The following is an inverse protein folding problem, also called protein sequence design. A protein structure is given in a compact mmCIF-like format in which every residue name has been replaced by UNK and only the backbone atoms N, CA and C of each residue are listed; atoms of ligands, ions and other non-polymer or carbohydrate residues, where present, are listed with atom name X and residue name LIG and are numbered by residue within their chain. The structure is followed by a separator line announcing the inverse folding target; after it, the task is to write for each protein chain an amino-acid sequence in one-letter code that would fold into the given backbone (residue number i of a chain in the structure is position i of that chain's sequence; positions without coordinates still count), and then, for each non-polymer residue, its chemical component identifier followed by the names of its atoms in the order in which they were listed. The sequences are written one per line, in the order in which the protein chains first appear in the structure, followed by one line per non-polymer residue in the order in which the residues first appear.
data_IF_367018751391
#
_entry.id   IF_367018751391
#
_cell.length_a   1.000
_cell.length_b   1.000
_cell.length_c   1.000
_cell.angle_alpha   90.00
_cell.angle_beta   90.00
_cell.angle_gamma   90.00
#
_symmetry.space_group_name_H-M   'P 1'
#
loop_
_entity.id
_entity.type
_entity.pdbx_description
1 polymer ?
#
# COMPACT_ATOMS: atom_id res chain seq x y z
N UNK A 1 14.75 16.86 17.49
CA UNK A 1 14.84 16.61 18.50
C UNK A 1 15.53 15.30 18.17
N UNK A 2 16.57 14.87 19.08
CA UNK A 2 17.57 14.13 18.70
C UNK A 2 17.12 12.82 19.53
N UNK A 3 16.26 11.63 18.89
CA UNK A 3 16.13 10.53 19.76
C UNK A 3 17.36 9.82 20.00
N UNK A 4 17.64 10.28 21.26
CA UNK A 4 18.53 9.44 22.14
C UNK A 4 17.62 8.27 23.02
N UNK A 5 16.67 7.43 22.55
CA UNK A 5 16.00 6.34 23.11
C UNK A 5 16.80 4.98 22.86
N UNK A 6 16.34 4.14 24.00
CA UNK A 6 16.45 2.48 23.85
C UNK A 6 15.84 2.15 22.24
N UNK A 7 16.41 1.58 21.31
CA UNK A 7 15.53 0.87 20.72
C UNK A 7 14.77 -0.37 20.90
N UNK A 8 13.84 -0.55 20.59
CA UNK A 8 13.14 -2.05 20.53
C UNK A 8 14.20 -2.55 20.60
N UNK A 9 15.41 -3.28 19.74
CA UNK A 9 15.92 -3.63 19.78
C UNK A 9 17.33 -3.82 20.93
N UNK A 10 17.63 -2.92 21.44
CA UNK A 10 18.68 -2.97 22.30
C UNK A 10 17.65 -2.94 23.60
N UNK A 11 16.54 -2.72 23.74
CA UNK A 11 15.98 -3.25 24.63
C UNK A 11 15.73 -4.69 24.98
N UNK A 12 15.30 -5.26 23.93
CA UNK A 12 15.31 -7.08 23.63
C UNK A 12 16.47 -7.87 23.33
N UNK A 13 17.94 -7.41 23.74
CA UNK A 13 18.92 -7.26 23.61
C UNK A 13 19.40 -7.37 24.89
N UNK A 14 19.05 -6.69 25.84
CA UNK A 14 19.44 -6.59 27.30
C UNK A 14 18.97 -7.67 27.99
N UNK A 15 17.28 -8.20 27.35
CA UNK A 15 16.34 -8.59 28.54
C UNK A 15 16.15 -10.14 27.59
N UNK A 16 16.46 -10.34 26.68
CA UNK A 16 16.42 -11.69 25.82
C UNK A 16 17.01 -12.90 27.20
N UNK A 17 17.86 -12.95 27.81
CA UNK A 17 18.35 -13.45 28.96
C UNK A 17 17.42 -13.94 30.44
N UNK A 18 16.61 -12.81 29.96
CA UNK A 18 15.85 -12.86 31.67
C UNK A 18 14.13 -13.24 31.02
N UNK A 19 14.25 -13.34 29.66
CA UNK A 19 12.97 -14.00 29.73
C UNK A 19 12.22 -15.23 29.84
N UNK A 20 11.22 -15.87 30.05
CA UNK A 20 10.66 -16.56 30.16
C UNK A 20 10.52 -17.75 29.34
N UNK A 21 10.75 -18.95 29.54
CA UNK A 21 11.01 -19.82 28.10
C UNK A 21 9.88 -20.02 27.39
N UNK A 22 8.86 -19.77 27.87
CA UNK A 22 7.31 -19.21 27.04
C UNK A 22 7.59 -18.70 26.43
N UNK A 23 7.81 -17.67 26.44
CA UNK A 23 7.32 -16.31 25.57
C UNK A 23 8.58 -16.46 24.59
N UNK A 24 8.03 -16.65 23.12
CA UNK A 24 8.44 -16.53 21.86
C UNK A 24 8.35 -14.88 21.18
N UNK A 25 9.22 -14.24 20.85
CA UNK A 25 9.48 -13.40 20.29
C UNK A 25 9.20 -13.64 18.70
N UNK A 26 8.30 -12.82 18.45
CA UNK A 26 8.39 -13.04 16.30
C UNK A 26 8.52 -11.85 16.25
N UNK A 27 9.43 -10.82 15.56
CA UNK A 27 9.78 -9.72 14.60
C UNK A 27 9.73 -9.57 13.22
N UNK A 28 8.77 -8.36 12.67
CA UNK A 28 9.80 -8.16 11.30
C UNK A 28 10.58 -7.07 11.12
N UNK A 29 11.20 -6.97 10.49
CA UNK A 29 12.09 -5.84 9.97
C UNK A 29 12.41 -5.83 8.54
N UNK A 30 12.29 -4.38 8.26
CA UNK A 30 12.67 -3.95 6.80
C UNK A 30 14.02 -3.72 6.39
N UNK A 31 14.08 -4.52 5.37
CA UNK A 31 15.53 -4.67 5.29
C UNK A 31 16.89 -3.55 4.97
N UNK A 32 16.07 -2.20 5.46
CA UNK A 32 17.04 -1.33 5.94
C UNK A 32 17.60 -0.92 7.14
N UNK A 33 17.00 -1.86 8.20
CA UNK A 33 17.21 -1.83 9.35
C UNK A 33 17.68 -2.94 9.82
N UNK A 34 18.18 -4.07 9.15
CA UNK A 34 18.39 -5.24 9.56
C UNK A 34 19.54 -4.56 10.47
N UNK A 35 20.83 -4.09 10.26
CA UNK A 35 22.20 -3.61 11.04
C UNK A 35 21.66 -3.57 12.81
N UNK A 36 20.06 -2.93 12.82
CA UNK A 36 20.20 -2.31 14.14
C UNK A 36 19.56 -3.84 15.36
N UNK A 37 19.12 -5.19 13.97
CA UNK A 37 19.12 -6.39 14.73
C UNK A 37 20.24 -7.45 14.65
N UNK A 38 21.74 -7.21 14.51
CA UNK A 38 22.40 -7.90 14.11
C UNK A 38 23.26 -8.52 16.02
N UNK A 39 22.94 -7.43 16.31
CA UNK A 39 22.95 -8.38 18.22
C UNK A 39 21.70 -9.41 18.81
N UNK A 40 20.70 -9.27 18.56
CA UNK A 40 19.61 -10.30 18.61
C UNK A 40 20.08 -11.94 18.36
N UNK A 41 19.97 -12.79 19.03
CA UNK A 41 20.25 -14.17 19.45
C UNK A 41 18.82 -15.08 18.52
N UNK A 42 18.12 -14.55 17.42
CA UNK A 42 17.13 -14.76 16.86
C UNK A 42 17.56 -15.88 15.33
N UNK A 43 16.74 -16.40 15.61
CA UNK A 43 16.44 -17.46 13.73
C UNK A 43 16.08 -16.25 12.52
N UNK A 44 16.70 -15.87 12.18
CA UNK A 44 16.29 -15.02 10.84
C UNK A 44 15.53 -15.67 9.64
N UNK A 45 14.67 -15.47 9.45
CA UNK A 45 14.05 -15.83 8.30
C UNK A 45 13.84 -14.59 7.19
N UNK A 46 14.84 -14.37 6.17
CA UNK A 46 14.42 -13.49 4.95
C UNK A 46 13.17 -13.77 3.64
N UNK A 47 12.22 -13.09 3.79
CA UNK A 47 11.52 -13.12 2.03
C UNK A 47 12.19 -12.38 1.19
N UNK A 48 13.09 -11.24 1.35
CA UNK A 48 13.78 -11.09 0.35
C UNK A 48 15.09 -12.40 -1.04
N UNK A 49 15.38 -13.52 0.47
CA UNK A 49 15.81 -14.76 -0.47
C UNK A 49 15.17 -15.98 -1.03
N UNK A 50 14.06 -15.94 -1.43
CA UNK A 50 13.47 -16.76 -1.44
C UNK A 50 13.55 -17.44 -2.47
N UNK A 51 14.10 -18.26 -3.47
CA UNK A 51 14.44 -19.32 -4.29
C UNK A 51 13.36 -19.21 -5.52
N UNK A 52 12.15 -19.12 -4.67
CA UNK A 52 10.25 -19.07 -5.44
C UNK A 52 9.92 -18.00 -5.58
N UNK A 53 10.45 -17.04 -5.17
CA UNK A 53 9.16 -15.71 -5.66
C UNK A 53 9.16 -15.12 -6.89
N UNK A 54 9.87 -15.50 -7.73
CA UNK A 54 9.38 -15.31 -9.13
C UNK A 54 8.40 -16.25 -9.76
N UNK A 55 8.14 -18.06 -9.24
CA UNK A 55 7.55 -18.63 -9.36
C UNK A 55 6.13 -18.30 -8.78
N UNK A 56 6.09 -18.07 -7.26
CA UNK A 56 5.04 -17.79 -7.14
C UNK A 56 4.57 -16.57 -7.22
N UNK A 57 5.30 -15.21 -8.25
CA UNK A 57 4.32 -14.17 -8.25
C UNK A 57 3.68 -14.87 -9.68
N UNK A 58 4.58 -15.24 -10.73
CA UNK A 58 3.41 -16.20 -11.29
C UNK A 58 2.43 -17.02 -11.59
N UNK A 59 2.33 -17.67 -11.03
CA UNK A 59 1.30 -18.20 -9.85
C UNK A 59 0.40 -17.90 -9.21
N UNK A 60 0.77 -16.76 -8.29
CA UNK A 60 -0.15 -15.83 -8.42
C UNK A 60 -0.90 -14.74 -9.58
N UNK A 61 -0.21 -14.24 -10.34
CA UNK A 61 -0.73 -13.82 -11.55
C UNK A 61 -1.55 -14.60 -12.16
N UNK A 62 -1.25 -15.51 -12.30
CA UNK A 62 -2.76 -16.54 -13.32
C UNK A 62 -3.47 -16.95 -12.04
N UNK A 63 -3.29 -17.39 -10.95
CA UNK A 63 -4.77 -17.25 -10.46
C UNK A 63 -5.40 -16.55 -9.90
N UNK A 64 -5.22 -14.89 -10.24
CA UNK A 64 -5.91 -13.96 -10.50
C UNK A 64 -6.61 -13.70 -11.69
N UNK A 65 -5.73 -13.78 -12.99
CA UNK A 65 -6.28 -14.08 -13.76
C UNK A 65 -7.61 -14.67 -14.35
N UNK A 66 -7.44 -16.04 -14.00
CA UNK A 66 -8.32 -17.35 -13.62
C UNK A 66 -9.60 -16.59 -12.53
N UNK A 67 -9.26 -16.51 -11.96
CA UNK A 67 -10.59 -15.65 -10.82
C UNK A 67 -11.22 -14.60 -11.91
N UNK A 68 -10.47 -13.42 -12.04
CA UNK A 68 -10.79 -12.45 -12.73
C UNK A 68 -10.87 -12.20 -14.59
N UNK A 69 -11.77 -12.74 -15.49
CA UNK A 69 -11.27 -12.86 -16.60
C UNK A 69 -11.01 -11.46 -17.43
N UNK A 70 -11.77 -10.32 -16.62
CA UNK A 70 -11.37 -8.94 -16.96
C UNK A 70 -10.00 -8.54 -16.90
N UNK A 71 -9.41 -9.08 -16.04
CA UNK A 71 -7.92 -8.71 -16.02
C UNK A 71 -7.11 -9.09 -17.56
N UNK A 72 -7.40 -10.26 -17.93
CA UNK A 72 -6.95 -10.94 -19.46
C UNK A 72 -7.86 -10.20 -20.44
N UNK A 73 -9.19 -9.28 -19.95
CA UNK A 73 -9.83 -8.52 -21.36
C UNK A 73 -9.26 -7.07 -21.25
N UNK A 74 -8.09 -6.49 -20.35
CA UNK A 74 -7.79 -5.32 -20.17
C UNK A 74 -6.40 -5.74 -20.36
N UNK A 75 -5.58 -6.58 -20.68
CA UNK A 75 -4.26 -6.67 -21.19
C UNK A 75 -4.42 -6.76 -22.35
N UNK A 76 -5.64 -7.07 -23.24
CA UNK A 76 -5.79 -7.79 -24.73
C UNK A 76 -5.12 -5.96 -25.72
N UNK A 77 -4.14 -6.15 -26.58
CA UNK A 77 -3.77 -5.71 -27.62
C UNK A 77 -4.81 -5.34 -28.57
N UNK A 78 -5.51 -4.36 -28.88
CA UNK A 78 -6.58 -4.76 -30.26
C UNK A 78 -5.55 -4.71 -31.54
N UNK A 79 -4.07 -4.54 -31.89
CA UNK A 79 -3.27 -4.38 -32.85
C UNK A 79 -3.40 -5.67 -33.79
N UNK A 80 -4.57 -5.56 -35.05
CA UNK A 80 -4.66 -6.82 -35.59
C UNK A 80 -3.63 -7.80 -35.80
N UNK A 81 -3.98 -8.77 -36.37
CA UNK A 81 -2.80 -10.01 -36.88
C UNK A 81 -2.20 -10.51 -35.84
N UNK A 82 -2.23 -11.80 -35.65
CA UNK A 82 -1.00 -13.06 -35.88
C UNK A 82 -0.79 -13.16 -34.21
N UNK A 83 -0.94 -12.38 -33.44
CA UNK A 83 -0.78 -13.00 -32.26
C UNK A 83 -1.63 -13.91 -31.09
N UNK A 84 -1.34 -14.76 -30.75
CA UNK A 84 -2.89 -15.35 -30.17
C UNK A 84 -2.34 -14.55 -28.59
N UNK A 85 -4.17 -14.91 -28.16
CA UNK A 85 -4.02 -14.04 -27.07
C UNK A 85 -3.57 -14.01 -25.25
N UNK A 86 -3.31 -15.37 -25.42
CA UNK A 86 -2.43 -16.22 -24.42
C UNK A 86 -0.86 -15.74 -24.42
N UNK A 87 -0.20 -15.36 -25.63
CA UNK A 87 1.19 -14.77 -26.06
C UNK A 87 1.17 -13.78 -25.14
N UNK A 88 0.15 -12.60 -25.41
CA UNK A 88 -0.19 -11.00 -24.80
C UNK A 88 0.21 -10.97 -23.18
N UNK A 89 -1.05 -12.01 -22.83
CA UNK A 89 -0.73 -12.24 -21.44
C UNK A 89 0.54 -12.79 -20.63
N UNK A 90 1.00 -13.59 -21.16
CA UNK A 90 2.32 -13.82 -20.95
C UNK A 90 3.24 -12.96 -20.83
N UNK A 91 3.66 -11.68 -22.14
CA UNK A 91 4.47 -10.89 -22.36
C UNK A 91 4.21 -9.62 -21.44
N UNK A 92 3.03 -9.66 -20.77
CA UNK A 92 2.59 -8.31 -19.60
C UNK A 92 2.77 -9.37 -18.57
N UNK A 93 2.39 -10.06 -18.19
CA UNK A 93 3.05 -10.94 -17.07
C UNK A 93 4.47 -11.10 -16.38
N UNK A 94 5.27 -11.10 -18.19
CA UNK A 94 6.40 -10.91 -17.48
C UNK A 94 7.50 -9.35 -17.46
N UNK A 95 6.65 -8.68 -18.06
CA UNK A 95 7.07 -6.89 -18.01
C UNK A 95 7.18 -6.71 -16.35
N UNK A 96 5.59 -7.24 -15.70
CA UNK A 96 5.16 -6.61 -14.24
C UNK A 96 5.80 -7.55 -13.59
N UNK A 97 5.98 -8.85 -13.72
CA UNK A 97 6.87 -9.39 -12.65
C UNK A 97 8.40 -8.57 -12.38
N UNK A 98 9.07 -8.55 -13.54
CA UNK A 98 10.13 -7.86 -13.98
C UNK A 98 10.24 -6.63 -12.77
N UNK A 99 9.43 -5.97 -13.35
CA UNK A 99 8.43 -4.76 -11.96
C UNK A 99 9.11 -4.58 -10.88
N UNK A 100 8.02 -5.93 -10.43
CA UNK A 100 7.68 -5.90 -9.34
C UNK A 100 8.93 -6.28 -8.24
N UNK A 101 9.85 -6.52 -9.00
CA UNK A 101 11.02 -6.75 -8.15
C UNK A 101 11.14 -7.54 -6.67
N UNK A 102 10.09 -8.69 -6.84
CA UNK A 102 9.96 -10.21 -6.06
C UNK A 102 8.51 -8.94 -4.81
N UNK A 103 8.17 -7.94 -5.36
CA UNK A 103 6.69 -7.61 -4.22
C UNK A 103 5.46 -7.80 -4.98
N UNK A 104 4.99 -8.63 -4.51
CA UNK A 104 3.68 -9.34 -4.11
C UNK A 104 2.31 -8.22 -3.89
N UNK A 105 2.79 -6.83 -3.16
CA UNK A 105 1.89 -5.98 -2.78
C UNK A 105 1.85 -5.32 -4.08
N UNK A 106 2.82 -4.66 -5.07
CA UNK A 106 3.03 -4.05 -6.40
C UNK A 106 2.41 -4.96 -7.32
N UNK A 107 2.46 -6.36 -7.69
CA UNK A 107 1.74 -6.74 -8.17
C UNK A 107 0.40 -6.97 -8.13
N UNK A 108 -0.16 -7.54 -7.02
CA UNK A 108 -1.43 -7.29 -6.09
C UNK A 108 -2.05 -5.84 -6.83
N UNK A 109 -1.87 -4.90 -6.87
CA UNK A 109 -2.07 -3.08 -7.02
C UNK A 109 -2.48 -3.02 -8.54
N UNK A 110 -1.30 -3.64 -9.17
CA UNK A 110 -1.24 -3.57 -10.73
C UNK A 110 -3.04 -4.40 -11.16
N UNK A 111 -3.01 -5.81 -10.66
CA UNK A 111 -4.12 -6.77 -10.82
C UNK A 111 -5.39 -6.21 -10.21
N UNK A 112 -5.43 -5.35 -9.46
CA UNK A 112 -6.40 -5.32 -8.54
C UNK A 112 -7.00 -3.19 -9.86
N UNK A 113 -6.16 -2.86 -9.99
CA UNK A 113 -6.14 -1.53 -11.47
C UNK A 113 -6.75 -1.97 -11.91
N UNK A 114 -6.36 -2.88 -12.81
CA UNK A 114 -7.01 -4.10 -13.67
C UNK A 114 -8.57 -4.27 -13.90
N UNK A 115 -8.41 -5.06 -13.00
CA UNK A 115 -9.71 -5.78 -12.52
C UNK A 115 -10.44 -5.05 -12.68
N UNK A 116 -10.37 -3.84 -11.85
CA UNK A 116 -11.80 -2.09 -11.53
C UNK A 116 -11.41 -2.00 -13.30
N UNK A 117 -10.43 -1.97 -13.93
CA UNK A 117 -10.88 -1.00 -15.26
C UNK A 117 -10.11 -0.15 -15.37
N UNK A 118 -9.42 0.24 -14.24
CA UNK A 118 -8.65 1.52 -14.05
C UNK A 118 -7.58 1.42 -15.01
N UNK A 119 -7.16 0.78 -15.38
CA UNK A 119 -5.77 0.76 -16.36
C UNK A 119 -6.28 -0.24 -17.90
N UNK A 120 -6.30 0.18 -18.66
CA UNK A 120 -6.01 -0.60 -19.90
C UNK A 120 -4.77 -0.85 -20.81
N UNK A 121 -4.53 -2.27 -20.82
CA UNK A 121 -2.94 -2.05 -21.85
C UNK A 121 -3.49 -2.45 -23.01
N UNK A 122 -3.78 -1.28 -23.89
CA UNK A 122 -3.88 -1.53 -25.23
C UNK A 122 -2.72 -1.60 -26.15
N UNK A 123 -1.32 -1.27 -25.63
CA UNK A 123 0.17 -1.35 -26.18
C UNK A 123 1.44 -2.29 -25.78
N UNK A 124 2.28 -2.60 -26.37
CA UNK A 124 3.14 -3.35 -26.29
C UNK A 124 4.44 -2.40 -25.44
N UNK A 125 4.07 -1.25 -25.31
CA UNK A 125 4.85 -0.35 -24.70
C UNK A 125 4.34 -0.10 -23.11
N UNK A 126 3.59 -0.76 -22.85
CA UNK A 126 2.87 -0.38 -21.71
C UNK A 126 3.14 0.76 -21.04
N UNK A 127 2.97 1.76 -21.31
CA UNK A 127 2.86 3.35 -20.69
C UNK A 127 2.29 3.71 -19.49
N UNK A 128 0.51 2.84 -19.96
CA UNK A 128 0.00 3.45 -18.90
C UNK A 128 -0.21 2.43 -17.62
N UNK A 129 1.25 1.54 -17.74
CA UNK A 129 1.60 1.15 -16.13
C UNK A 129 2.44 1.56 -15.01
N UNK A 130 1.73 1.81 -14.08
CA UNK A 130 2.75 2.33 -13.06
C UNK A 130 3.92 1.68 -12.63
N UNK A 131 5.21 2.07 -12.84
CA UNK A 131 6.23 1.45 -12.62
C UNK A 131 6.66 1.80 -10.84
N UNK A 132 5.85 2.36 -10.18
CA UNK A 132 6.21 1.98 -9.16
C UNK A 132 5.14 2.33 -7.62
N UNK A 133 5.20 1.86 -6.28
CA UNK A 133 4.01 1.71 -5.45
C UNK A 133 3.49 3.24 -5.23
N UNK A 134 4.48 4.22 -5.57
CA UNK A 134 4.16 5.34 -5.26
C UNK A 134 3.29 5.87 -6.47
N UNK A 135 3.43 5.42 -7.51
CA UNK A 135 2.86 5.65 -8.83
C UNK A 135 1.61 5.01 -8.76
N UNK A 136 1.41 4.14 -8.52
CA UNK A 136 -0.09 3.21 -8.34
C UNK A 136 -1.15 4.23 -7.21
N UNK A 137 -0.32 4.73 -5.85
CA UNK A 137 -1.04 5.37 -4.81
C UNK A 137 -1.21 6.82 -5.55
N UNK A 138 -0.48 7.37 -6.35
CA UNK A 138 -0.75 8.53 -6.96
C UNK A 138 -2.24 8.42 -8.35
N UNK A 139 -2.09 7.06 -9.04
CA UNK A 139 -3.55 6.92 -9.72
C UNK A 139 -4.71 7.09 -8.76
N UNK A 140 -4.53 5.80 -7.71
CA UNK A 140 -5.90 6.06 -6.82
C UNK A 140 -6.01 7.22 -6.67
N UNK A 141 -5.24 8.31 -5.84
CA UNK A 141 -5.29 9.44 -5.66
C UNK A 141 -6.28 10.66 -7.03
N UNK A 142 -5.55 10.49 -8.01
CA UNK A 142 -6.50 10.94 -9.08
C UNK A 142 -7.58 10.30 -9.29
N UNK A 143 -8.06 8.76 -9.58
CA UNK A 143 -9.02 8.56 -9.37
C UNK A 143 -10.08 8.69 -8.83
N UNK A 144 -9.80 9.05 -7.54
CA UNK A 144 -10.49 9.22 -6.32
C UNK A 144 -10.84 10.81 -6.14
N UNK A 145 -9.97 11.73 -6.93
CA UNK A 145 -9.82 13.05 -6.69
C UNK A 145 -9.55 13.51 -7.90
N UNK A 146 -10.57 13.75 -9.14
CA UNK A 146 -10.38 13.80 -10.36
C UNK A 146 -10.15 15.00 -10.57
N UNK A 147 -9.99 16.02 -9.75
CA UNK A 147 -9.89 17.60 -10.02
C UNK A 147 -9.18 18.79 -8.85
N UNK A 148 -8.42 19.30 -8.50
CA UNK A 148 -8.30 20.21 -7.80
C UNK A 148 -9.04 20.70 -6.55
N UNK A 149 -10.13 21.02 -6.95
CA UNK A 149 -11.39 21.10 -5.69
C UNK A 149 -11.72 19.99 -5.18
N UNK A 150 -11.91 18.60 -5.81
CA UNK A 150 -12.55 17.38 -5.22
C UNK A 150 -11.36 17.76 -4.00
N UNK A 151 -10.07 17.57 -4.28
CA UNK A 151 -9.15 17.38 -3.33
C UNK A 151 -8.80 18.21 -2.45
N UNK A 152 -9.24 19.40 -2.79
CA UNK A 152 -8.74 20.82 -2.04
C UNK A 152 -10.05 20.60 -0.43
N UNK A 153 -11.05 20.17 -1.15
CA UNK A 153 -12.21 19.47 0.27
C UNK A 153 -11.25 18.70 1.39
N UNK A 154 -10.76 18.12 0.67
CA UNK A 154 -10.40 16.75 1.46
C UNK A 154 -9.10 17.03 2.23
N UNK A 155 -8.22 18.06 1.97
CA UNK A 155 -6.52 18.21 2.21
C UNK A 155 -6.54 18.30 3.24
N UNK A 156 -7.28 19.65 4.43
CA UNK A 156 -7.15 19.25 5.44
C UNK A 156 -7.27 18.17 6.50
N UNK A 157 -8.16 17.62 6.66
CA UNK A 157 -8.28 15.79 6.98
C UNK A 157 -7.44 15.15 6.77
N UNK A 158 -6.57 15.18 5.49
CA UNK A 158 -5.04 14.50 5.27
C UNK A 158 -4.38 14.94 6.14
N UNK A 159 -3.87 16.55 5.94
CA UNK A 159 -3.11 16.83 6.90
C UNK A 159 -2.97 16.67 8.13
N UNK A 160 -3.99 16.59 8.93
CA UNK A 160 -4.01 16.58 10.08
C UNK A 160 -3.73 15.12 10.41
N UNK A 161 -4.39 13.72 9.84
CA UNK A 161 -3.86 12.73 9.75
C UNK A 161 -2.60 12.43 9.31
N UNK A 162 -1.77 13.15 8.59
CA UNK A 162 -0.47 12.73 8.12
C UNK A 162 0.02 13.50 8.67
N UNK A 163 0.27 14.62 10.16
CA UNK A 163 1.03 15.15 11.17
C UNK A 163 1.13 14.53 12.08
N UNK A 164 0.03 14.11 12.93
CA UNK A 164 -0.69 12.87 13.92
C UNK A 164 0.57 11.99 13.77
N UNK A 165 1.11 12.09 15.23
CA UNK A 165 1.87 11.43 15.39
C UNK A 165 1.56 9.46 16.46
N UNK A 166 0.05 9.74 16.08
CA UNK A 166 -0.69 8.76 17.04
C UNK A 166 -1.97 8.67 15.98
N UNK A 167 -2.38 7.64 15.46
CA UNK A 167 -3.99 7.40 15.24
C UNK A 167 -4.77 8.35 16.03
N UNK A 168 -6.15 9.01 15.21
CA UNK A 168 -6.66 9.89 15.67
C UNK A 168 -8.06 9.19 15.86
N UNK A 169 -9.04 9.38 16.89
CA UNK A 169 -10.73 9.06 16.66
C UNK A 169 -10.71 10.13 15.68
N UNK A 170 -12.63 9.68 15.10
CA UNK A 170 -12.96 10.43 14.08
C UNK A 170 -13.25 11.96 14.54
N UNK A 171 -13.54 11.82 16.22
CA UNK A 171 -14.28 13.25 16.74
C UNK A 171 -12.97 13.95 16.96
N UNK A 172 -11.28 13.57 17.20
CA UNK A 172 -10.22 14.26 17.25
C UNK A 172 -9.89 14.58 16.16
N UNK A 173 -10.00 13.97 15.13
CA UNK A 173 -9.70 14.59 13.90
C UNK A 173 -10.62 16.06 13.55
N UNK A 174 -11.88 15.45 13.84
CA UNK A 174 -12.72 16.87 13.44
C UNK A 174 -12.10 18.39 14.22
N UNK A 175 -12.04 18.17 15.51
CA UNK A 175 -11.55 19.05 15.90
C UNK A 175 -10.29 19.55 15.99
N UNK A 176 -9.41 18.95 15.10
CA UNK A 176 -8.15 19.47 15.39
C UNK A 176 -8.40 19.91 13.24
N UNK A 177 -9.20 19.43 12.61
CA UNK A 177 -9.14 20.16 11.53
C UNK A 177 -9.75 21.64 12.11
N UNK A 178 -10.88 21.68 12.53
CA UNK A 178 -11.76 23.44 13.06
C UNK A 178 -10.91 23.96 13.87
N UNK A 179 -9.71 23.36 14.66
CA UNK A 179 -8.52 24.23 15.38
C UNK A 179 -7.66 24.77 14.55
N UNK A 180 -7.74 24.63 13.06
CA UNK A 180 -6.94 25.30 12.09
C UNK A 180 -8.32 26.79 11.12
N UNK A 181 -9.22 26.62 11.40
CA UNK A 181 -10.59 27.43 11.03
C UNK A 181 -11.11 28.40 12.19
N UNK A 182 -10.88 29.70 11.59
CA UNK A 182 -10.91 31.02 12.44
C UNK A 182 -11.97 31.88 12.47
N UNK A 183 -12.66 31.65 11.46
CA UNK A 183 -13.84 32.43 10.96
C UNK A 183 -14.62 31.95 10.70
N UNK A 184 -14.64 30.42 10.06
CA UNK A 184 -15.44 29.39 9.34
C UNK A 184 -15.26 27.71 9.53
N UNK A 185 -16.31 27.32 10.53
CA UNK A 185 -15.95 26.57 10.75
C UNK A 185 -16.91 25.25 10.19
N UNK A 186 -15.65 24.20 9.92
CA UNK A 186 -16.58 22.85 9.12
C UNK A 186 -17.28 22.28 9.80
N UNK A 187 -18.87 22.38 9.49
CA UNK A 187 -19.98 22.03 10.22
C UNK A 187 -19.55 20.07 10.14
N UNK A 188 -20.37 19.50 11.61
CA UNK A 188 -19.98 18.28 11.46
C UNK A 188 -20.77 16.92 10.13
N UNK A 189 -22.04 17.39 9.62
CA UNK A 189 -22.33 16.82 8.77
C UNK A 189 -21.62 16.96 7.19
N UNK A 190 -21.26 17.88 7.23
CA UNK A 190 -20.25 18.43 5.75
C UNK A 190 -18.86 17.53 6.71
N UNK A 191 -18.52 17.57 7.27
CA UNK A 191 -17.06 17.04 7.72
C UNK A 191 -17.02 15.62 7.82
N UNK A 192 -18.34 15.02 7.75
CA UNK A 192 -18.36 13.22 8.03
C UNK A 192 -18.33 13.17 6.51
N UNK A 193 -19.34 13.74 5.45
CA UNK A 193 -19.38 13.68 4.43
C UNK A 193 -18.23 13.97 3.29
N UNK A 194 -17.12 14.62 3.90
CA UNK A 194 -15.52 14.82 3.45
C UNK A 194 -15.02 13.56 3.97
N UNK A 195 -15.13 13.39 5.24
CA UNK A 195 -14.04 11.84 5.61
C UNK A 195 -14.47 10.72 5.01
N UNK A 196 -16.41 10.25 4.50
CA UNK A 196 -16.69 9.23 3.77
C UNK A 196 -15.70 8.97 2.70
N UNK A 197 -15.17 10.18 2.26
CA UNK A 197 -14.61 10.47 0.43
C UNK A 197 -13.07 9.72 0.55
N UNK A 198 -13.04 9.38 1.96
CA UNK A 198 -11.66 8.84 2.43
C UNK A 198 -11.60 7.45 2.89
N UNK A 199 -12.43 6.82 3.25
CA UNK A 199 -12.47 5.45 3.33
C UNK A 199 -11.88 4.52 2.92
N UNK A 200 -11.35 5.00 1.57
CA UNK A 200 -10.47 4.01 1.19
C UNK A 200 -9.07 3.71 1.18
N UNK A 201 -8.58 4.81 1.50
CA UNK A 201 -7.50 5.42 2.45
C UNK A 201 -6.89 5.31 3.70
N UNK A 202 -8.31 6.10 4.75
CA UNK A 202 -8.23 5.72 6.12
C UNK A 202 -8.88 4.09 6.30
N UNK A 203 -8.44 3.78 7.35
CA UNK A 203 -8.60 2.72 7.55
C UNK A 203 -9.22 2.62 9.08
N UNK A 204 -10.56 2.36 9.72
CA UNK A 204 -10.71 2.19 10.81
C UNK A 204 -10.30 1.14 12.09
N UNK A 205 -9.51 1.37 12.97
CA UNK A 205 -8.68 0.19 14.01
C UNK A 205 -10.19 -0.10 14.85
N UNK A 206 -9.57 -1.10 15.55
CA UNK A 206 -10.30 -1.66 16.64
C UNK A 206 -10.65 -0.74 17.65
N UNK A 207 -9.88 -0.02 18.05
CA UNK A 207 -10.00 1.35 19.14
C UNK A 207 -10.49 2.17 18.60
N UNK A 208 -11.39 2.39 17.75
CA UNK A 208 -11.85 3.46 16.71
C UNK A 208 -11.05 4.62 15.92
N UNK A 209 -10.01 4.95 16.37
CA UNK A 209 -9.10 5.12 15.62
C UNK A 209 -8.63 5.23 14.11
N UNK A 210 -7.96 6.36 13.29
CA UNK A 210 -8.08 6.39 11.94
C UNK A 210 -6.82 6.08 11.49
N UNK A 211 -6.17 5.13 10.26
CA UNK A 211 -4.56 4.93 10.04
C UNK A 211 -4.51 5.04 8.38
N UNK A 212 -3.66 5.57 8.09
CA UNK A 212 -3.29 5.48 6.17
C UNK A 212 -3.19 3.32 6.32
N UNK A 213 -3.66 2.79 5.14
CA UNK A 213 -3.61 1.48 4.37
C UNK A 213 -2.06 1.15 4.63
N UNK A 214 -1.31 2.13 4.33
CA UNK A 214 0.26 1.95 3.91
C UNK A 214 0.98 2.55 4.76
#
# INVERSE_FOLDING_TARGET
RPDYGHTITSFLARHITEMPSWLKVVATVRTQFLELTKQLPYSRLSLDESDNVNKDLLEYFNARVQAAPIIETNIKCSTGKSEGVHNSVMKFAQYVLHLSQGSFLFLKLILDLLERSHIVVKSTNYKVVPISLAQIFLLQFNLRFPTVQSFEKVTHILSVCLSALYPLTLVEIYYSVNSLLVNTFLPWDEFCHRFESLTDFLVKRIDNTYMFFH
#
